data_IF_659364029539
#
_entry.id   IF_659364029539
#
_cell.length_a   1.000
_cell.length_b   1.000
_cell.length_c   1.000
_cell.angle_alpha   90.00
_cell.angle_beta   90.00
_cell.angle_gamma   90.00
#
_symmetry.space_group_name_H-M   'P 1'
#
loop_
_entity.id
_entity.type
_entity.pdbx_description
1 polymer ?
#
# COMPACT_ATOMS: atom_id res chain seq x y z
N UNK A 1 14.56 -4.68 0.11
CA UNK A 1 13.58 -3.93 -0.39
C UNK A 1 13.68 -2.29 0.41
N UNK A 2 13.46 -1.57 -0.58
CA UNK A 2 13.60 -0.07 -0.21
C UNK A 2 12.33 0.48 0.39
N UNK A 3 12.46 1.30 1.51
CA UNK A 3 11.30 1.78 2.14
C UNK A 3 10.96 3.31 2.01
N UNK A 4 10.85 3.92 1.70
CA UNK A 4 10.77 5.85 1.72
C UNK A 4 9.42 5.94 2.14
N UNK A 5 9.66 7.01 3.28
CA UNK A 5 9.02 7.35 4.45
C UNK A 5 9.16 9.04 3.92
N UNK A 6 8.23 9.83 4.97
CA UNK A 6 8.68 11.02 5.51
C UNK A 6 9.51 11.20 6.87
N UNK A 7 10.24 12.50 6.37
CA UNK A 7 10.77 13.18 7.73
C UNK A 7 10.64 12.83 9.15
N UNK A 8 9.22 12.85 9.32
CA UNK A 8 8.50 12.24 10.70
C UNK A 8 8.72 11.16 11.19
N UNK A 9 8.21 10.63 9.80
CA UNK A 9 8.01 8.68 9.95
C UNK A 9 6.49 8.58 9.10
N UNK A 10 6.52 7.31 9.15
CA UNK A 10 4.71 7.60 8.77
C UNK A 10 3.85 6.80 9.65
N UNK A 11 2.42 6.52 9.80
CA UNK A 11 1.73 6.22 10.49
C UNK A 11 1.70 5.40 11.66
N UNK A 12 2.48 4.13 10.62
CA UNK A 12 2.67 2.60 10.97
C UNK A 12 3.09 3.08 12.18
N UNK A 13 4.35 3.57 12.32
CA UNK A 13 5.62 4.03 13.47
C UNK A 13 4.83 4.32 14.58
N UNK A 14 3.26 4.79 14.76
CA UNK A 14 2.68 5.09 16.13
C UNK A 14 1.53 4.25 16.21
N UNK A 15 1.39 3.09 15.60
CA UNK A 15 0.47 2.38 16.28
C UNK A 15 1.03 1.35 17.08
N UNK A 16 0.14 1.66 18.48
CA UNK A 16 0.31 0.86 19.81
C UNK A 16 0.62 -0.13 19.71
N UNK A 17 1.44 -1.18 20.78
CA UNK A 17 2.13 -0.60 22.02
C UNK A 17 3.81 0.11 20.87
N UNK A 18 3.94 1.28 21.58
CA UNK A 18 4.69 1.93 21.40
C UNK A 18 6.26 1.93 22.43
N UNK A 19 7.44 1.96 21.26
CA UNK A 19 8.46 1.74 22.78
C UNK A 19 9.18 3.42 23.18
N UNK A 20 9.80 3.13 24.02
CA UNK A 20 10.36 4.55 24.33
C UNK A 20 11.07 5.25 23.56
N UNK A 21 11.76 4.44 22.14
CA UNK A 21 12.16 5.10 21.14
C UNK A 21 11.33 5.63 20.02
N UNK A 22 9.74 5.56 20.72
CA UNK A 22 8.83 5.99 19.42
C UNK A 22 8.80 4.99 18.06
N UNK A 23 9.15 3.89 18.32
CA UNK A 23 8.73 2.20 17.82
C UNK A 23 7.45 2.03 17.82
N UNK A 24 6.81 1.63 17.09
CA UNK A 24 5.61 1.15 17.50
C UNK A 24 5.72 -0.26 16.64
N UNK A 25 4.81 -1.67 17.34
CA UNK A 25 5.41 -2.69 17.28
C UNK A 25 4.72 -3.47 15.48
N UNK A 26 3.82 -2.79 15.25
CA UNK A 26 3.31 -3.11 13.63
C UNK A 26 4.95 -2.43 12.99
N UNK A 27 5.10 -1.24 13.27
CA UNK A 27 6.43 -0.55 12.27
C UNK A 27 7.48 -2.03 12.49
N UNK A 28 8.16 -2.66 13.36
CA UNK A 28 9.03 -3.39 14.27
C UNK A 28 8.57 -4.78 13.18
N UNK A 29 7.61 -5.14 13.32
CA UNK A 29 7.11 -6.67 12.67
C UNK A 29 7.21 -6.39 11.29
N UNK A 30 6.65 -5.23 10.48
CA UNK A 30 6.60 -5.42 9.22
C UNK A 30 7.52 -4.31 8.80
N UNK A 31 8.98 -4.56 8.76
CA UNK A 31 9.54 -3.81 8.23
C UNK A 31 10.91 -4.24 8.07
N UNK A 32 11.05 -5.35 9.12
CA UNK A 32 12.52 -6.37 9.12
C UNK A 32 13.36 -6.48 7.61
N UNK A 33 14.12 -6.09 7.61
CA UNK A 33 15.20 -5.96 6.62
C UNK A 33 14.86 -5.66 5.40
N UNK A 34 13.97 -4.03 5.72
CA UNK A 34 13.96 -3.11 4.51
C UNK A 34 14.53 -2.05 5.00
N UNK A 35 15.38 -1.37 3.61
CA UNK A 35 16.52 -0.28 4.22
C UNK A 35 15.70 0.54 3.81
N UNK A 36 15.95 1.84 4.97
CA UNK A 36 14.64 3.02 4.90
C UNK A 36 15.82 4.28 4.64
N UNK A 37 15.05 4.90 4.25
CA UNK A 37 15.22 6.34 3.97
C UNK A 37 14.41 7.52 3.88
N UNK A 38 14.80 8.84 4.23
CA UNK A 38 13.41 9.74 4.11
C UNK A 38 13.57 10.31 2.96
N UNK A 39 12.31 10.70 2.66
CA UNK A 39 12.60 12.01 1.40
C UNK A 39 11.17 12.33 0.79
N UNK A 40 11.37 13.33 0.12
CA UNK A 40 9.96 14.16 -0.29
C UNK A 40 9.63 13.97 -1.27
N UNK A 41 8.66 13.34 -1.79
CA UNK A 41 8.26 13.07 -3.46
C UNK A 41 7.86 14.21 -3.92
N UNK A 42 7.42 14.96 -3.07
CA UNK A 42 6.60 16.39 -3.93
C UNK A 42 7.39 17.31 -3.93
N UNK A 43 8.80 17.25 -3.55
CA UNK A 43 9.75 18.24 -4.25
C UNK A 43 10.62 17.72 -5.53
N UNK A 44 10.94 18.17 -6.73
CA UNK A 44 11.38 18.21 -7.45
C UNK A 44 12.54 17.58 -7.22
N UNK A 45 13.31 18.19 -6.46
CA UNK A 45 15.09 16.97 -6.45
C UNK A 45 14.56 15.43 -5.84
N UNK A 46 13.62 15.62 -4.97
CA UNK A 46 12.67 14.23 -3.98
C UNK A 46 12.38 13.50 -5.42
N UNK A 47 11.76 13.84 -6.36
CA UNK A 47 11.08 13.21 -7.40
C UNK A 47 12.13 12.60 -8.69
N UNK A 48 13.51 13.57 -8.53
CA UNK A 48 14.48 12.69 -9.54
C UNK A 48 15.32 11.80 -8.76
N UNK A 49 14.99 11.44 -7.11
CA UNK A 49 15.57 10.59 -6.89
C UNK A 49 14.67 9.37 -6.82
N UNK A 50 13.69 9.59 -6.99
CA UNK A 50 12.34 8.21 -7.00
C UNK A 50 12.73 7.81 -8.17
N UNK A 51 12.75 9.32 -9.13
CA UNK A 51 13.32 8.38 -10.84
C UNK A 51 14.16 7.14 -10.95
N UNK A 52 15.54 7.92 -10.63
CA UNK A 52 16.35 6.80 -10.35
C UNK A 52 16.29 5.79 -9.59
N UNK A 53 15.60 6.22 -8.16
CA UNK A 53 15.18 4.86 -7.98
C UNK A 53 14.45 3.75 -8.64
N UNK A 54 13.41 4.17 -9.68
CA UNK A 54 12.48 3.37 -10.23
C UNK A 54 13.00 3.03 -11.40
N UNK A 55 14.16 3.50 -11.96
CA UNK A 55 15.20 3.07 -12.85
C UNK A 55 15.45 1.59 -12.66
N UNK A 56 15.90 1.36 -11.09
CA UNK A 56 16.38 0.30 -10.92
C UNK A 56 15.56 -0.93 -10.36
N UNK A 57 14.45 -0.87 -9.69
CA UNK A 57 13.16 -0.94 -8.95
C UNK A 57 12.80 -2.17 -10.09
N UNK A 58 12.03 -3.14 -9.83
CA UNK A 58 11.80 -4.45 -10.10
C UNK A 58 9.70 -4.06 -10.15
N UNK A 59 9.55 -3.07 -8.74
CA UNK A 59 8.08 -3.31 -8.60
C UNK A 59 8.31 -1.95 -7.72
N UNK A 60 7.07 -1.08 -7.80
CA UNK A 60 6.79 0.16 -7.11
C UNK A 60 5.61 -0.62 -6.29
N UNK A 61 5.42 -0.32 -4.47
CA UNK A 61 4.52 -0.77 -4.27
C UNK A 61 3.99 0.81 -3.11
N UNK A 62 2.72 1.02 -3.54
CA UNK A 62 2.25 2.31 -2.63
C UNK A 62 0.72 1.78 -2.02
N UNK A 63 0.29 2.50 -1.37
CA UNK A 63 -1.50 2.35 -0.77
C UNK A 63 -1.40 4.06 -1.10
N UNK A 64 -1.52 4.50 -1.62
CA UNK A 64 -1.96 5.84 -2.18
C UNK A 64 -3.09 6.56 -2.92
N UNK A 65 -3.49 7.18 -2.41
CA UNK A 65 -4.96 7.92 -3.54
C UNK A 65 -4.29 7.75 -4.83
N UNK A 66 -4.96 7.90 -5.84
CA UNK A 66 -5.00 7.76 -7.20
C UNK A 66 -4.06 8.98 -7.64
N UNK A 67 -4.85 10.39 -7.10
CA UNK A 67 -4.25 11.61 -7.46
C UNK A 67 -3.16 11.95 -6.83
N UNK A 68 -2.72 11.28 -5.28
CA UNK A 68 -1.62 11.30 -4.99
C UNK A 68 -0.06 10.56 -5.51
N UNK A 69 -0.83 9.89 -6.38
CA UNK A 69 0.38 9.08 -7.16
C UNK A 69 0.26 9.96 -8.09
N UNK A 70 0.04 10.32 -8.96
CA UNK A 70 0.24 11.56 -9.72
C UNK A 70 0.75 12.47 -9.63
N UNK A 71 0.39 13.75 -8.20
CA UNK A 71 1.10 14.45 -7.95
C UNK A 71 2.56 14.04 -7.71
N UNK A 72 2.80 12.68 -7.22
CA UNK A 72 4.15 12.46 -7.03
C UNK A 72 5.10 11.90 -8.27
N UNK A 73 4.73 11.43 -9.70
CA UNK A 73 5.07 11.18 -10.75
C UNK A 73 5.06 9.41 -10.53
N UNK A 74 3.90 8.77 -9.64
CA UNK A 74 4.21 7.24 -9.06
C UNK A 74 2.94 6.90 -9.82
N UNK A 75 2.01 7.02 -10.23
CA UNK A 75 1.18 6.25 -11.21
C UNK A 75 1.80 5.41 -12.27
N UNK A 76 1.10 4.88 -12.86
CA UNK A 76 1.79 3.73 -13.56
C UNK A 76 2.67 3.89 -14.98
N UNK A 77 1.44 5.47 -15.33
CA UNK A 77 1.88 5.63 -16.72
C UNK A 77 3.23 6.76 -16.82
N UNK A 78 3.78 7.32 -15.17
CA UNK A 78 4.78 7.99 -15.03
C UNK A 78 6.16 7.33 -15.10
N UNK A 79 5.78 5.94 -14.61
CA UNK A 79 6.51 4.98 -13.44
C UNK A 79 7.10 4.07 -15.25
N UNK A 80 5.81 3.71 -16.00
CA UNK A 80 6.35 3.06 -17.17
C UNK A 80 7.16 3.63 -18.45
N UNK A 81 6.80 5.37 -18.07
CA UNK A 81 7.84 6.57 -18.92
C UNK A 81 9.23 5.98 -18.36
N UNK A 82 9.27 6.06 -16.97
CA UNK A 82 11.24 5.39 -16.65
C UNK A 82 11.73 3.78 -16.91
N UNK A 83 10.86 3.12 -16.66
CA UNK A 83 10.88 1.83 -16.71
C UNK A 83 9.71 1.19 -17.01
N UNK A 84 9.76 0.49 -18.89
CA UNK A 84 8.88 -0.19 -19.54
C UNK A 84 8.22 -1.05 -18.73
N UNK A 85 8.82 -2.14 -17.93
CA UNK A 85 8.99 -3.25 -17.66
C UNK A 85 8.45 -2.98 -16.46
N UNK A 86 8.15 -2.05 -15.36
CA UNK A 86 7.83 -1.70 -14.22
C UNK A 86 6.79 -2.17 -13.87
N UNK A 87 6.46 -2.64 -12.66
CA UNK A 87 5.04 -3.40 -12.04
C UNK A 87 4.61 -2.03 -11.22
N UNK A 88 3.25 -2.03 -10.92
CA UNK A 88 2.71 -1.20 -9.58
C UNK A 88 2.10 -1.32 -9.04
N UNK A 89 2.05 -1.88 -7.75
CA UNK A 89 1.49 -2.72 -6.85
C UNK A 89 0.89 -1.80 -5.86
N UNK A 90 -0.84 -1.56 -6.03
CA UNK A 90 -1.55 -0.19 -5.51
C UNK A 90 -2.80 -0.85 -4.78
N UNK A 91 -3.07 -0.15 -3.72
CA UNK A 91 -4.18 -0.56 -2.53
C UNK A 91 -4.74 0.34 -2.41
N UNK A 92 -6.24 0.76 -2.42
CA UNK A 92 -7.72 2.03 -2.14
C UNK A 92 -8.56 0.71 -1.38
N UNK A 93 -9.15 1.65 -1.07
CA UNK A 93 -10.17 0.86 -0.13
C UNK A 93 -11.64 0.46 -0.75
N UNK A 94 -11.52 0.93 -1.88
CA UNK A 94 -12.94 0.56 -2.96
C UNK A 94 -12.76 0.05 -4.26
N UNK A 95 -11.40 0.05 -4.66
CA UNK A 95 -10.82 -0.38 -6.13
C UNK A 95 -11.04 0.83 -7.00
N UNK A 96 -10.91 0.25 -8.30
CA UNK A 96 -10.71 1.65 -8.96
C UNK A 96 -12.59 1.45 -10.06
N UNK A 97 -12.99 2.61 -10.57
CA UNK A 97 -14.06 2.53 -11.61
C UNK A 97 -15.64 2.19 -11.15
N UNK A 98 -15.58 2.20 -9.50
CA UNK A 98 -16.86 2.06 -8.76
C UNK A 98 -17.43 3.44 -8.59
N UNK A 99 -18.03 3.47 -7.68
CA UNK A 99 -19.03 4.46 -7.34
C UNK A 99 -18.37 4.77 -5.92
N UNK A 100 -17.62 4.52 -5.22
CA UNK A 100 -16.30 4.87 -3.96
C UNK A 100 -14.90 4.53 -4.22
N UNK A 101 -15.22 4.58 -5.75
CA UNK A 101 -13.48 4.73 -6.25
C UNK A 101 -12.42 5.79 -5.53
N UNK A 102 -12.99 7.06 -5.12
CA UNK A 102 -11.99 8.27 -4.90
C UNK A 102 -12.51 8.36 -3.10
N UNK A 103 -13.04 7.28 -2.44
CA UNK A 103 -13.30 7.30 -1.36
C UNK A 103 -12.44 6.89 -0.41
N UNK A 104 -11.58 7.57 0.55
CA UNK A 104 -10.87 6.95 1.48
C UNK A 104 -11.60 6.21 2.36
N UNK A 105 -10.54 5.01 3.04
CA UNK A 105 -10.89 4.03 4.15
C UNK A 105 -9.79 3.30 4.56
N UNK A 106 -9.86 2.74 5.53
CA UNK A 106 -9.07 1.82 6.26
C UNK A 106 -10.06 0.00 6.68
N UNK A 107 -8.99 -0.81 7.53
CA UNK A 107 -9.70 -2.14 7.85
C UNK A 107 -10.80 -1.88 8.61
N UNK A 108 -10.99 -1.02 9.35
CA UNK A 108 -12.37 -0.84 9.59
C UNK A 108 -13.61 -1.08 8.92
N UNK A 109 -13.46 0.21 7.81
CA UNK A 109 -14.21 0.24 7.11
C UNK A 109 -14.44 -0.98 6.11
N UNK A 110 -13.50 -1.65 5.47
CA UNK A 110 -13.20 -2.55 5.28
C UNK A 110 -14.20 -3.54 5.72
N UNK A 111 -14.20 -3.56 7.06
CA UNK A 111 -14.80 -4.83 7.91
C UNK A 111 -16.46 -4.59 7.98
N UNK A 112 -16.62 -3.19 8.12
CA UNK A 112 -17.99 -2.76 7.97
C UNK A 112 -18.72 -3.20 6.72
N UNK A 113 -17.97 -2.25 5.41
CA UNK A 113 -18.67 -2.61 4.11
C UNK A 113 -18.96 -4.29 3.63
N UNK A 114 -17.65 -5.40 4.16
CA UNK A 114 -17.97 -6.43 3.72
C UNK A 114 -19.17 -7.28 4.80
N UNK A 115 -19.78 -6.49 5.79
CA UNK A 115 -20.67 -7.23 6.51
C UNK A 115 -20.32 -7.79 7.79
N UNK A 116 -18.82 -8.09 7.73
CA UNK A 116 -18.41 -8.93 9.22
C UNK A 116 -18.38 -8.28 10.19
N UNK A 117 -18.39 -6.91 10.76
CA UNK A 117 -19.14 -6.44 11.70
C UNK A 117 -20.32 -6.74 11.97
N UNK A 118 -21.52 -6.96 11.19
CA UNK A 118 -22.52 -6.62 11.44
C UNK A 118 -22.71 -8.54 11.92
N UNK A 119 -22.06 -9.08 11.47
CA UNK A 119 -22.02 -10.86 11.65
C UNK A 119 -21.59 -11.06 12.50
N UNK A 120 -20.52 -10.03 13.60
CA UNK A 120 -19.70 -10.28 14.42
C UNK A 120 -20.24 -9.95 15.97
N UNK A 121 -20.32 -10.41 17.05
CA UNK A 121 -21.28 -9.98 17.74
C UNK A 121 -21.78 -10.75 18.69
N UNK A 122 -22.84 -10.22 19.82
CA UNK A 122 -23.97 -11.38 20.65
C UNK A 122 -25.68 -10.86 19.74
N UNK A 123 -26.16 -12.01 20.09
CA UNK A 123 -27.63 -11.71 19.50
C UNK A 123 -28.04 -10.42 19.14
N UNK A 124 -28.30 -10.21 21.01
CA UNK A 124 -28.77 -9.16 21.66
C UNK A 124 -27.71 -7.83 21.90
N UNK A 125 -26.44 -8.02 21.69
CA UNK A 125 -25.95 -6.96 21.36
C UNK A 125 -25.61 -6.27 20.54
N UNK A 126 -24.61 -4.85 20.64
CA UNK A 126 -23.56 -4.47 19.35
C UNK A 126 -22.99 -5.15 18.76
N UNK A 127 -22.70 -4.94 17.39
CA UNK A 127 -22.26 -5.59 16.25
C UNK A 127 -20.44 -5.12 16.78
N UNK A 128 -19.61 -5.81 16.65
CA UNK A 128 -18.49 -5.99 17.05
C UNK A 128 -17.22 -6.14 15.80
N UNK A 129 -15.88 -4.54 15.49
CA UNK A 129 -15.17 -5.01 14.58
C UNK A 129 -14.29 -5.80 15.33
N UNK A 130 -13.19 -6.83 14.47
CA UNK A 130 -12.42 -7.45 14.71
C UNK A 130 -10.95 -5.85 15.37
N UNK A 131 -10.34 -6.28 16.54
CA UNK A 131 -9.16 -5.38 16.61
C UNK A 131 -8.14 -6.03 15.84
N UNK A 132 -7.64 -6.74 15.58
CA UNK A 132 -7.22 -7.55 14.39
C UNK A 132 -7.16 -6.77 13.04
N UNK A 133 -6.53 -5.90 12.34
CA UNK A 133 -6.71 -5.25 11.13
C UNK A 133 -6.49 -6.41 9.83
N UNK A 134 -7.39 -7.15 9.95
CA UNK A 134 -7.44 -8.27 9.04
C UNK A 134 -7.96 -8.06 7.72
N UNK A 135 -8.44 -7.63 7.41
CA UNK A 135 -8.55 -7.05 5.95
C UNK A 135 -7.86 -6.35 5.13
N UNK A 136 -6.95 -5.30 5.85
CA UNK A 136 -5.33 -4.55 5.92
C UNK A 136 -4.49 -5.90 5.26
N UNK A 137 -4.40 -7.18 5.95
CA UNK A 137 -3.60 -8.22 5.99
C UNK A 137 -3.70 -8.92 4.90
N UNK A 138 -5.03 -9.14 4.80
CA UNK A 138 -5.52 -10.31 3.91
C UNK A 138 -5.13 -9.68 2.39
N UNK A 139 -5.39 -8.18 2.33
CA UNK A 139 -5.53 -7.26 0.99
C UNK A 139 -3.82 -7.60 0.65
N UNK A 140 -2.62 -7.09 1.80
CA UNK A 140 -1.39 -6.64 1.45
C UNK A 140 -1.11 -8.37 0.98
N UNK A 141 -1.55 -9.50 1.15
CA UNK A 141 -1.36 -11.06 1.28
C UNK A 141 -1.66 -11.30 -0.46
N UNK A 142 -2.66 -10.76 -0.93
CA UNK A 142 -3.52 -10.83 -1.69
C UNK A 142 -2.44 -10.14 -3.15
N UNK A 143 -2.28 -9.07 -2.59
CA UNK A 143 -1.04 -8.03 -3.26
C UNK A 143 0.13 -8.67 -3.51
N UNK A 144 0.71 -9.29 -2.37
CA UNK A 144 1.55 -9.62 -2.47
C UNK A 144 1.77 -10.99 -3.73
N UNK A 145 0.66 -11.67 -3.31
CA UNK A 145 0.50 -12.95 -4.36
C UNK A 145 0.51 -12.44 -5.59
N UNK A 146 -0.21 -11.43 -6.27
CA UNK A 146 -0.55 -10.59 -7.61
C UNK A 146 1.27 -10.36 -7.92
N UNK A 147 1.68 -9.52 -6.98
CA UNK A 147 2.82 -9.25 -7.48
C UNK A 147 3.84 -9.95 -8.34
N UNK A 148 3.99 -11.77 -7.20
CA UNK A 148 4.78 -12.36 -7.64
C UNK A 148 4.24 -13.22 -8.72
N UNK A 149 2.94 -13.21 -9.27
CA UNK A 149 2.25 -13.38 -10.59
C UNK A 149 2.74 -12.20 -12.05
N UNK A 150 2.83 -11.40 -11.57
CA UNK A 150 3.05 -10.21 -12.31
C UNK A 150 4.65 -10.20 -12.61
N UNK A 151 5.25 -10.27 -11.77
CA UNK A 151 6.54 -10.88 -11.81
C UNK A 151 7.22 -12.23 -12.90
N UNK A 152 6.17 -13.12 -12.83
CA UNK A 152 6.04 -14.44 -13.39
C UNK A 152 5.89 -14.22 -15.15
N UNK A 153 4.66 -13.47 -15.05
CA UNK A 153 4.13 -13.24 -16.88
C UNK A 153 4.72 -12.06 -16.93
N UNK A 154 6.06 -11.03 -16.35
CA UNK A 154 6.95 -10.36 -16.80
C UNK A 154 7.88 -10.93 -17.52
N UNK A 155 8.28 -12.34 -17.15
CA UNK A 155 9.38 -12.80 -17.55
C UNK A 155 8.80 -14.02 -18.78
N UNK A 156 7.67 -13.80 -19.15
CA UNK A 156 7.57 -14.54 -20.43
C UNK A 156 7.38 -13.71 -21.27
N UNK A 157 6.95 -12.18 -21.07
CA UNK A 157 6.27 -11.08 -21.61
C UNK A 157 6.89 -9.91 -22.06
N UNK A 158 8.04 -9.72 -21.42
CA UNK A 158 8.73 -8.72 -21.06
C UNK A 158 7.87 -7.62 -20.76
N UNK A 159 6.55 -7.23 -20.27
CA UNK A 159 5.78 -6.55 -20.07
C UNK A 159 5.76 -6.41 -18.49
N UNK A 160 5.34 -5.03 -17.95
CA UNK A 160 5.15 -4.47 -16.56
C UNK A 160 3.84 -4.48 -16.68
N UNK A 161 3.10 -4.53 -15.32
CA UNK A 161 1.40 -4.48 -15.43
C UNK A 161 1.10 -3.64 -13.76
N UNK A 162 0.39 -3.26 -13.60
CA UNK A 162 -0.34 -3.32 -12.55
C UNK A 162 -1.24 -4.21 -11.75
N UNK A 163 -0.69 -3.93 -10.21
CA UNK A 163 -1.16 -5.33 -9.59
C UNK A 163 -2.23 -4.05 -8.72
N UNK A 164 -3.48 -4.48 -8.41
CA UNK A 164 -4.33 -3.31 -7.37
C UNK A 164 -5.28 -4.67 -6.84
N UNK A 165 -5.11 -3.69 -5.58
CA UNK A 165 -6.12 -4.85 -4.48
C UNK A 165 -7.23 -3.42 -3.86
N UNK A 166 -7.94 -4.27 -2.88
CA UNK A 166 -9.32 -3.20 -2.58
C UNK A 166 -9.22 -4.42 -1.51
N UNK A 167 -9.70 -3.21 -0.40
CA UNK A 167 -9.91 -3.59 1.06
C UNK A 167 -11.69 -4.43 0.93
N UNK A 168 -12.54 -3.91 -0.26
CA UNK A 168 -13.62 -4.59 -0.30
C UNK A 168 -13.57 -5.12 -1.45
#
# INVERSE_FOLDING_TARGET
VIRIEKREGSEDRFVAPITETQDGALFMQMNRNKRGMTLNPMAPEGQEIVRKLVATADVVVANLPPQTLQSMNLDYDSLRAVKPDIILTTVSAYGRGGPYSDRVGFDGIGQVMCGSVYMTGEEAGPPYRAQVAWVDFGTALHCAFGTMMALEARRQTGKGQIVEGALL
#
